data_IF_003610321824
#
_entry.id   IF_003610321824
#
_cell.length_a   1.000
_cell.length_b   1.000
_cell.length_c   1.000
_cell.angle_alpha   90.00
_cell.angle_beta   90.00
_cell.angle_gamma   90.00
#
_symmetry.space_group_name_H-M   'P 1'
#
loop_
_entity.id
_entity.type
_entity.pdbx_description
1 polymer ?
#
# COMPACT_ATOMS: atom_id res chain seq x y z
N UNK A 1 -2.40 23.58 -20.06
CA UNK A 1 -1.57 22.47 -19.69
C UNK A 1 -2.17 20.94 -20.33
N UNK A 2 -1.61 20.57 -21.27
CA UNK A 2 -1.86 19.57 -22.00
C UNK A 2 -1.55 18.41 -21.11
N UNK A 3 -2.28 17.94 -20.20
CA UNK A 3 -1.97 16.93 -19.01
C UNK A 3 -2.55 15.73 -20.15
N UNK A 4 -1.59 15.16 -20.89
CA UNK A 4 -1.42 13.92 -21.45
C UNK A 4 -2.38 12.74 -20.53
N UNK A 5 -3.51 12.19 -20.71
CA UNK A 5 -4.06 10.97 -20.07
C UNK A 5 -3.31 10.00 -19.94
N UNK A 6 -2.70 9.62 -20.69
CA UNK A 6 -1.47 8.22 -20.80
C UNK A 6 -0.43 8.37 -19.77
N UNK A 7 -0.13 9.97 -19.67
CA UNK A 7 1.59 9.87 -18.85
C UNK A 7 0.43 9.98 -17.44
N UNK A 8 -0.80 10.65 -17.14
CA UNK A 8 -1.35 10.63 -15.77
C UNK A 8 -1.15 8.87 -15.40
N UNK A 9 -1.93 8.26 -16.38
CA UNK A 9 -2.12 6.70 -16.20
C UNK A 9 -0.65 6.02 -15.46
N UNK A 10 0.21 6.65 -16.29
CA UNK A 10 1.57 5.78 -16.48
C UNK A 10 2.05 6.02 -14.40
N UNK A 11 2.18 7.82 -14.43
CA UNK A 11 2.14 7.83 -12.72
C UNK A 11 1.47 7.51 -12.02
N UNK A 12 0.04 7.11 -12.05
CA UNK A 12 -0.44 6.28 -11.23
C UNK A 12 0.03 4.68 -11.04
N UNK A 13 0.27 4.74 -11.95
CA UNK A 13 0.80 3.17 -12.35
C UNK A 13 1.61 2.96 -11.61
N UNK A 14 3.01 3.41 -11.81
CA UNK A 14 4.50 3.25 -11.01
C UNK A 14 4.02 3.51 -9.51
N UNK A 15 2.84 4.64 -9.25
CA UNK A 15 2.75 4.63 -7.46
C UNK A 15 2.21 3.50 -6.96
N UNK A 16 0.66 3.22 -7.74
CA UNK A 16 0.50 1.68 -7.35
C UNK A 16 1.22 0.70 -7.11
N UNK A 17 2.39 0.21 -7.84
CA UNK A 17 3.32 -0.74 -7.48
C UNK A 17 4.61 -0.19 -6.92
N UNK A 18 4.49 0.89 -6.34
CA UNK A 18 5.52 1.50 -5.11
C UNK A 18 4.90 1.32 -3.94
N UNK A 19 3.48 1.64 -4.00
CA UNK A 19 2.80 1.63 -2.29
C UNK A 19 2.78 0.25 -2.35
N UNK A 20 2.09 -0.68 -3.17
CA UNK A 20 1.99 -1.92 -2.93
C UNK A 20 3.61 -2.87 -2.47
N UNK A 21 4.56 -2.47 -2.91
CA UNK A 21 5.42 -3.29 -2.68
C UNK A 21 6.03 -2.90 -1.32
N UNK A 22 5.85 -1.38 -1.06
CA UNK A 22 5.92 -0.91 0.62
C UNK A 22 5.10 -1.90 1.69
N UNK A 23 3.87 -1.52 0.83
CA UNK A 23 3.10 -1.67 1.94
C UNK A 23 3.03 -3.51 2.41
N UNK A 24 3.35 -4.51 1.48
CA UNK A 24 3.85 -6.06 1.63
C UNK A 24 4.84 -6.06 2.32
N UNK A 25 5.91 -4.88 1.96
CA UNK A 25 7.44 -5.03 2.77
C UNK A 25 6.95 -4.65 4.43
N UNK A 26 6.11 -3.82 4.84
CA UNK A 26 6.07 -2.80 5.88
C UNK A 26 5.00 -4.17 6.90
N UNK A 27 3.99 -4.50 6.20
CA UNK A 27 2.96 -6.32 6.76
C UNK A 27 3.46 -7.23 6.80
N UNK A 28 5.01 -7.40 5.71
CA UNK A 28 5.42 -8.78 6.43
C UNK A 28 6.38 -9.11 7.91
N UNK A 29 5.67 -9.96 8.18
CA UNK A 29 6.10 -10.46 9.68
C UNK A 29 5.25 -9.10 10.95
N UNK A 30 4.31 -8.44 10.43
CA UNK A 30 3.24 -7.93 11.38
C UNK A 30 2.05 -8.38 11.19
N UNK A 31 1.60 -9.40 10.18
CA UNK A 31 0.25 -10.33 10.33
C UNK A 31 0.62 -11.74 9.23
N UNK A 32 -0.27 -12.31 10.08
CA UNK A 32 -1.10 -13.82 9.02
C UNK A 32 -1.25 -13.86 7.79
N UNK A 33 -2.20 -12.75 7.85
CA UNK A 33 -2.96 -12.48 6.29
C UNK A 33 -2.18 -11.32 5.47
N UNK A 34 -1.45 -11.17 4.79
CA UNK A 34 -0.72 -10.71 3.74
C UNK A 34 -0.78 -10.36 2.62
N UNK A 35 -1.94 -11.42 1.95
CA UNK A 35 -2.38 -11.65 0.76
C UNK A 35 -3.54 -10.72 0.81
N UNK A 36 -4.48 -10.43 2.34
CA UNK A 36 -5.63 -9.56 2.53
C UNK A 36 -4.91 -7.98 2.40
N UNK A 37 -3.91 -7.83 3.10
CA UNK A 37 -3.22 -6.65 2.96
C UNK A 37 -2.63 -6.15 1.50
N UNK A 38 -2.59 -7.11 0.47
CA UNK A 38 -2.20 -6.67 -0.81
C UNK A 38 -3.67 -6.64 -1.64
N UNK A 39 -4.37 -6.95 -0.95
CA UNK A 39 -6.04 -6.77 -1.81
C UNK A 39 -6.35 -5.59 -1.27
N UNK A 40 -5.89 -5.11 0.04
CA UNK A 40 -6.76 -3.86 0.27
C UNK A 40 -5.78 -2.67 -0.14
N UNK A 41 -4.40 -3.05 -0.49
CA UNK A 41 -3.86 -1.93 -0.90
C UNK A 41 -3.82 -1.73 -2.56
N UNK A 42 -4.19 -2.96 -3.04
CA UNK A 42 -5.11 -2.97 -4.77
C UNK A 42 -6.25 -2.04 -4.66
N UNK A 43 -7.41 -2.03 -3.93
CA UNK A 43 -8.41 -1.65 -4.06
C UNK A 43 -8.32 -0.49 -4.21
N UNK A 44 -7.57 -0.11 -2.51
CA UNK A 44 -7.46 1.33 -2.10
C UNK A 44 -6.60 2.09 -3.31
N UNK A 45 -5.79 1.68 -3.70
CA UNK A 45 -5.34 2.68 -4.97
C UNK A 45 -5.93 2.53 -6.11
N UNK A 46 -6.59 1.87 -6.32
CA UNK A 46 -7.16 1.79 -7.72
C UNK A 46 -8.44 2.66 -7.49
N UNK A 47 -8.87 2.56 -6.32
CA UNK A 47 -10.18 3.70 -5.91
C UNK A 47 -10.26 4.78 -5.29
N UNK A 48 -9.20 5.17 -4.57
CA UNK A 48 -8.55 6.33 -3.92
C UNK A 48 -7.07 6.29 -3.86
N UNK A 49 -6.35 6.57 -5.11
CA UNK A 49 -4.80 6.88 -5.31
C UNK A 49 -4.47 7.97 -3.63
N UNK A 50 -4.65 8.42 -3.09
CA UNK A 50 -3.98 9.25 -1.50
C UNK A 50 -4.07 8.20 -0.45
N UNK A 51 -5.28 7.58 -0.30
CA UNK A 51 -6.06 6.77 0.70
C UNK A 51 -4.71 5.49 0.71
N UNK A 52 -4.30 5.06 -0.14
CA UNK A 52 -3.36 3.92 -0.51
C UNK A 52 -2.01 4.41 0.14
N UNK A 53 -1.14 5.09 0.26
CA UNK A 53 -0.69 6.17 1.25
C UNK A 53 -0.56 6.33 2.57
N UNK A 54 -1.88 6.84 2.89
CA UNK A 54 -2.28 6.52 4.22
C UNK A 54 -2.23 4.97 4.95
N UNK A 55 -2.99 4.49 4.01
CA UNK A 55 -2.62 2.68 4.52
C UNK A 55 -1.17 1.89 3.99
N UNK A 56 -0.75 2.49 3.54
CA UNK A 56 0.92 2.05 4.00
C UNK A 56 1.55 2.84 5.11
N UNK A 57 1.42 4.18 5.23
CA UNK A 57 1.80 4.64 6.14
C UNK A 57 1.75 4.27 7.39
N UNK A 58 -0.09 3.47 7.72
CA UNK A 58 -0.19 2.68 9.05
C UNK A 58 0.60 1.60 8.97
N UNK A 59 0.69 1.08 7.90
CA UNK A 59 1.71 -0.48 8.23
C UNK A 59 3.11 -0.03 8.77
N UNK A 60 3.63 1.05 8.04
CA UNK A 60 4.89 1.45 8.40
C UNK A 60 5.14 1.69 9.82
N UNK A 61 4.16 2.22 10.34
CA UNK A 61 4.08 3.07 11.44
C UNK A 61 3.36 1.68 12.63
N UNK A 62 2.72 0.65 12.23
CA UNK A 62 2.79 -0.50 13.17
C UNK A 62 3.64 -0.77 13.37
N UNK A 63 3.93 -0.91 15.47
CA UNK A 63 5.14 -1.41 15.47
C UNK A 63 5.34 -3.61 15.57
N UNK A 64 5.93 -3.69 15.32
CA UNK A 64 6.23 -5.28 14.86
C UNK A 64 5.44 -5.75 16.75
N UNK A 65 4.65 -6.21 16.47
CA UNK A 65 3.55 -6.82 17.45
C UNK A 65 4.45 -8.76 17.21
N UNK A 66 6.06 -8.08 18.11
CA UNK A 66 6.79 -9.25 18.88
C UNK A 66 5.43 -9.44 19.83
N UNK A 67 4.68 -10.66 19.71
CA UNK A 67 4.31 -11.88 20.33
C UNK A 67 4.20 -11.11 22.27
N UNK A 68 3.67 -10.87 22.39
CA UNK A 68 3.41 -9.86 23.67
C UNK A 68 1.69 -10.52 24.04
N UNK A 69 1.52 -11.44 23.79
CA UNK A 69 0.82 -12.80 25.06
C UNK A 69 1.54 -14.06 25.57
N UNK A 70 2.15 -12.82 26.78
CA UNK A 70 2.46 -13.96 27.70
C UNK A 70 2.33 -14.94 28.42
#
# INVERSE_FOLDING_TARGET
MNINATFAGEVIFINFIVIMYLTLKFAKGKTHNLPLVGFYTFLLSCLFFPASWFYCWYWSRKHKTVENEL
#
